data_IF_855062131284
#
_entry.id   IF_855062131284
#
_cell.length_a   1.000
_cell.length_b   1.000
_cell.length_c   1.000
_cell.angle_alpha   90.00
_cell.angle_beta   90.00
_cell.angle_gamma   90.00
#
_symmetry.space_group_name_H-M   'P 1'
#
loop_
_entity.id
_entity.type
_entity.pdbx_description
1 polymer ?
#
# COMPACT_ATOMS: atom_id res chain seq x y z
N UNK A 1 -16.63 20.14 -26.04
CA UNK A 1 -15.91 19.38 -25.80
C UNK A 1 -14.56 19.79 -25.02
N UNK A 2 -13.55 20.58 -26.06
CA UNK A 2 -12.31 21.39 -26.01
C UNK A 2 -12.17 21.99 -25.02
N UNK A 3 -12.97 22.55 -23.75
CA UNK A 3 -12.78 23.49 -22.75
C UNK A 3 -12.47 22.73 -21.10
N UNK A 4 -12.43 21.55 -21.18
CA UNK A 4 -12.54 21.03 -20.14
C UNK A 4 -11.11 19.78 -20.04
N UNK A 5 -10.26 19.49 -19.03
CA UNK A 5 -9.46 18.61 -18.93
C UNK A 5 -9.95 17.83 -18.16
N UNK A 6 -9.57 16.39 -18.59
CA UNK A 6 -9.84 15.21 -17.64
C UNK A 6 -8.48 14.52 -17.48
N UNK A 7 -7.96 14.51 -16.43
CA UNK A 7 -6.71 13.29 -15.99
C UNK A 7 -7.12 12.64 -14.90
N UNK A 8 -6.58 11.61 -15.43
CA UNK A 8 -6.79 10.33 -14.52
C UNK A 8 -5.31 10.55 -13.51
N UNK A 9 -6.17 9.72 -11.93
CA UNK A 9 -5.36 10.07 -10.70
C UNK A 9 -5.27 8.77 -10.37
N UNK A 10 -4.06 8.68 -8.96
CA UNK A 10 -4.00 7.87 -8.24
C UNK A 10 -3.45 8.20 -7.30
N UNK A 11 -4.48 8.28 -6.06
CA UNK A 11 -4.18 8.40 -4.93
C UNK A 11 -4.10 7.24 -3.51
N UNK A 12 -3.17 7.57 -2.85
CA UNK A 12 -2.71 6.11 -1.63
C UNK A 12 -2.10 7.36 -0.31
N UNK A 13 -3.48 7.03 0.30
CA UNK A 13 -2.93 7.20 1.81
C UNK A 13 -3.95 6.66 2.97
N UNK A 14 -3.86 6.40 3.47
CA UNK A 14 -3.97 5.79 4.60
C UNK A 14 -5.43 6.69 5.65
N UNK A 15 -6.37 7.14 5.96
CA UNK A 15 -7.37 7.62 6.37
C UNK A 15 -8.15 7.32 7.08
N UNK A 16 -8.05 6.44 8.53
CA UNK A 16 -9.46 5.71 9.21
C UNK A 16 -10.36 7.04 9.57
N UNK A 17 -10.22 7.79 9.49
CA UNK A 17 -11.37 9.41 10.18
C UNK A 17 -11.41 9.93 11.30
N UNK A 18 -12.49 9.93 11.96
CA UNK A 18 -12.15 10.83 13.02
C UNK A 18 -11.54 9.64 14.36
N UNK A 19 -10.37 10.07 14.94
CA UNK A 19 -9.75 9.18 16.08
C UNK A 19 -10.47 9.09 17.29
N UNK A 20 -11.75 8.48 17.34
CA UNK A 20 -12.52 8.21 18.35
C UNK A 20 -11.92 7.95 19.80
N UNK A 21 -11.39 7.36 19.78
CA UNK A 21 -10.37 6.41 20.63
C UNK A 21 -9.49 7.31 21.09
N UNK A 22 -8.60 8.12 20.55
CA UNK A 22 -7.75 9.44 21.02
C UNK A 22 -8.27 10.54 20.54
N UNK A 23 -8.72 11.18 20.29
CA UNK A 23 -9.23 12.23 20.36
C UNK A 23 -9.09 13.29 21.18
N UNK A 24 -9.28 13.31 22.44
CA UNK A 24 -9.00 14.16 23.77
C UNK A 24 -7.50 14.40 23.67
N UNK A 25 -7.13 13.58 23.39
CA UNK A 25 -5.64 13.11 23.40
C UNK A 25 -4.71 14.55 22.10
N UNK A 26 -5.93 14.80 21.23
CA UNK A 26 -4.80 15.29 20.04
C UNK A 26 -6.22 16.84 19.99
N UNK A 27 -6.70 17.08 21.05
CA UNK A 27 -7.48 18.08 21.46
C UNK A 27 -7.01 19.04 22.30
N UNK A 28 -6.29 18.16 23.43
CA UNK A 28 -5.60 19.03 24.04
C UNK A 28 -3.91 19.33 23.69
N UNK A 29 -3.90 19.19 22.54
CA UNK A 29 -2.72 19.73 21.30
C UNK A 29 -3.14 21.07 20.96
N UNK A 30 -4.31 21.09 20.65
CA UNK A 30 -5.34 22.28 19.97
C UNK A 30 -5.71 23.03 20.67
N UNK A 31 -5.42 24.79 20.13
CA UNK A 31 -6.05 25.66 21.06
C UNK A 31 -7.56 26.15 20.51
N UNK A 32 -8.21 25.03 20.20
CA UNK A 32 -9.54 25.14 19.62
C UNK A 32 -10.01 23.54 19.31
N UNK A 33 -11.38 23.46 19.71
CA UNK A 33 -12.46 22.33 19.18
C UNK A 33 -12.51 22.37 17.46
N UNK A 34 -11.99 21.03 16.96
CA UNK A 34 -12.02 19.99 15.37
C UNK A 34 -13.27 19.26 15.71
N UNK A 35 -14.22 19.84 15.43
CA UNK A 35 -15.17 18.44 14.92
C UNK A 35 -14.93 17.64 13.79
N UNK A 36 -14.16 17.88 13.07
CA UNK A 36 -13.98 17.19 11.74
C UNK A 36 -12.87 16.74 11.58
N UNK A 37 -11.70 16.29 12.83
CA UNK A 37 -10.50 16.29 12.96
C UNK A 37 -10.77 14.74 12.09
N UNK A 38 -9.01 14.20 11.30
CA UNK A 38 -8.92 13.18 10.85
C UNK A 38 -8.12 12.83 10.88
N UNK A 39 -7.68 11.55 11.65
CA UNK A 39 -5.92 11.01 11.19
C UNK A 39 -6.11 10.59 10.47
N UNK A 40 -3.77 10.09 10.21
CA UNK A 40 -3.90 9.73 8.49
C UNK A 40 -2.90 9.45 8.01
N UNK A 41 -1.52 8.42 8.76
CA UNK A 41 -0.31 7.69 7.94
C UNK A 41 0.54 9.10 7.55
N UNK A 42 1.43 9.16 7.66
CA UNK A 42 2.24 9.76 7.27
C UNK A 42 2.65 9.75 5.74
N UNK A 43 3.10 8.33 5.28
CA UNK A 43 2.70 7.89 4.13
C UNK A 43 1.69 8.67 3.05
N UNK A 44 2.52 9.31 2.01
CA UNK A 44 0.99 9.73 1.16
C UNK A 44 1.89 9.40 -0.41
N UNK A 45 0.81 9.32 -1.76
CA UNK A 45 1.06 8.77 -2.66
C UNK A 45 0.17 9.44 -3.76
N UNK A 46 0.38 10.63 -4.76
CA UNK A 46 -0.57 11.06 -5.16
C UNK A 46 -0.25 11.35 -7.05
N UNK A 47 -0.53 10.57 -7.89
CA UNK A 47 0.26 10.25 -9.06
C UNK A 47 -1.32 10.90 -10.01
N UNK A 48 -0.67 11.88 -10.71
CA UNK A 48 -1.73 12.60 -11.83
C UNK A 48 -1.22 12.42 -13.01
N UNK A 49 -1.94 11.64 -14.47
CA UNK A 49 -1.42 11.73 -15.52
C UNK A 49 -2.10 13.01 -16.34
N UNK A 50 -0.76 13.46 -16.56
CA UNK A 50 -1.06 15.02 -17.21
C UNK A 50 0.60 15.82 -17.79
N UNK A 51 0.71 16.52 -18.88
CA UNK A 51 1.89 16.71 -19.72
C UNK A 51 1.97 18.12 -19.05
N UNK A 52 2.95 19.19 -19.31
CA UNK A 52 3.60 20.56 -18.75
C UNK A 52 2.38 21.41 -18.60
N UNK A 53 1.41 21.63 -19.24
CA UNK A 53 0.28 22.30 -19.63
C UNK A 53 -0.15 22.18 -17.95
N UNK A 54 -0.50 21.19 -17.81
CA UNK A 54 -0.87 20.93 -16.05
C UNK A 54 0.16 21.61 -15.29
N UNK A 55 1.37 21.18 -15.32
CA UNK A 55 1.97 21.53 -14.41
C UNK A 55 2.51 23.33 -14.26
N UNK A 56 2.21 23.97 -15.32
CA UNK A 56 2.17 24.97 -15.96
C UNK A 56 1.34 25.98 -14.88
N UNK A 57 -0.13 25.52 -14.88
CA UNK A 57 -0.98 25.87 -14.63
C UNK A 57 -1.42 25.24 -12.81
N UNK A 58 -1.16 24.55 -12.19
CA UNK A 58 -1.02 24.20 -11.24
C UNK A 58 0.40 23.25 -10.66
N UNK A 59 1.57 23.78 -10.00
CA UNK A 59 2.44 23.26 -10.10
C UNK A 59 2.87 22.46 -8.83
N UNK A 60 1.75 20.75 -8.69
CA UNK A 60 1.45 19.86 -8.08
C UNK A 60 3.02 19.16 -7.15
N UNK A 61 4.17 19.10 -8.43
CA UNK A 61 5.43 18.69 -8.02
C UNK A 61 6.07 19.24 -7.61
N UNK A 62 5.84 20.57 -7.28
CA UNK A 62 6.76 21.31 -6.37
C UNK A 62 6.04 21.24 -4.62
N UNK A 63 4.90 20.71 -4.73
CA UNK A 63 4.19 20.78 -3.25
C UNK A 63 4.84 19.77 -2.63
N UNK A 64 4.95 18.25 -2.89
CA UNK A 64 5.85 17.20 -1.63
C UNK A 64 6.52 16.37 -3.14
N UNK A 65 7.55 15.86 -2.70
CA UNK A 65 8.14 14.86 -3.59
C UNK A 65 7.58 13.76 -3.99
N UNK A 66 6.04 13.05 -3.19
CA UNK A 66 5.13 12.08 -3.57
C UNK A 66 3.80 12.50 -4.32
N UNK A 67 4.05 13.88 -4.63
CA UNK A 67 2.78 14.20 -5.96
C UNK A 67 3.74 14.45 -6.93
N UNK A 68 3.33 13.42 -7.88
CA UNK A 68 4.04 13.13 -9.39
C UNK A 68 2.88 13.24 -10.45
N UNK A 69 3.35 14.38 -10.85
CA UNK A 69 2.87 14.85 -13.07
C UNK A 69 3.56 13.87 -13.61
N UNK A 70 2.55 12.59 -14.64
CA UNK A 70 3.24 12.19 -15.14
C UNK A 70 2.54 11.51 -16.13
N UNK A 71 3.32 11.41 -17.76
CA UNK A 71 2.94 11.13 -18.83
C UNK A 71 2.09 9.61 -18.54
N UNK A 72 2.63 8.50 -18.17
CA UNK A 72 1.75 7.83 -18.19
C UNK A 72 1.67 7.30 -17.01
N UNK A 73 0.22 6.52 -15.95
CA UNK A 73 0.02 6.49 -15.16
C UNK A 73 -0.09 5.04 -14.35
N UNK A 74 -0.33 3.69 -15.78
CA UNK A 74 -0.43 2.58 -16.09
C UNK A 74 0.69 2.19 -15.03
N UNK A 75 2.08 2.57 -14.77
CA UNK A 75 2.78 1.27 -13.47
C UNK A 75 2.75 1.43 -12.47
N UNK A 76 1.94 3.30 -12.29
CA UNK A 76 1.59 3.52 -10.12
C UNK A 76 0.41 2.74 -10.30
N UNK A 77 -0.03 2.77 -11.08
CA UNK A 77 -1.84 1.69 -11.05
C UNK A 77 -1.91 0.50 -10.98
N UNK A 78 -0.97 0.10 -11.39
CA UNK A 78 -0.48 -1.53 -11.18
C UNK A 78 -0.28 -2.59 -9.90
N UNK A 79 1.20 -1.55 -9.51
CA UNK A 79 1.96 -1.34 -8.50
C UNK A 79 0.96 -1.00 -7.31
N UNK A 80 -0.01 -0.08 -6.76
CA UNK A 80 -1.04 0.04 -5.95
C UNK A 80 -2.15 -1.12 -5.86
N UNK A 81 -3.00 -1.08 -7.58
CA UNK A 81 -3.94 -2.28 -7.43
C UNK A 81 -3.44 -3.73 -6.80
N UNK A 82 -2.22 -4.11 -7.30
CA UNK A 82 -1.46 -5.74 -7.23
C UNK A 82 -0.76 -5.97 -5.95
N UNK A 83 -0.04 -5.18 -5.29
CA UNK A 83 0.85 -4.99 -3.88
C UNK A 83 -0.52 -4.59 -2.91
N UNK A 84 -1.13 -3.44 -2.61
CA UNK A 84 -1.70 -2.59 -1.93
C UNK A 84 -3.27 -3.21 -2.04
N UNK A 85 -3.90 -2.56 -2.83
CA UNK A 85 -5.07 -2.90 -2.83
C UNK A 85 -5.65 -4.38 -3.00
N UNK A 86 -4.57 -4.98 -3.69
CA UNK A 86 -4.93 -6.52 -3.87
C UNK A 86 -4.60 -7.25 -2.67
N UNK A 87 -3.31 -7.18 -1.59
CA UNK A 87 -3.30 -7.22 -0.15
C UNK A 87 -4.34 -6.70 1.03
N UNK A 88 -4.90 -5.64 0.83
CA UNK A 88 -5.67 -5.48 1.25
C UNK A 88 -7.34 -5.78 1.01
N UNK A 89 -7.94 -5.69 0.32
CA UNK A 89 -8.83 -6.48 -0.60
C UNK A 89 -8.53 -7.93 -0.01
N UNK A 90 -8.07 -8.83 -0.16
CA UNK A 90 -7.37 -10.52 0.00
C UNK A 90 -7.84 -10.29 2.18
N UNK A 91 -7.43 -9.26 2.81
CA UNK A 91 -7.01 -9.31 4.03
C UNK A 91 -8.93 -8.68 4.51
N UNK A 92 -9.63 -8.23 3.73
CA UNK A 92 -11.34 -7.86 3.96
C UNK A 92 -11.80 -8.64 3.85
N UNK A 93 -12.19 -9.01 2.25
CA UNK A 93 -12.84 -9.67 1.85
C UNK A 93 -13.53 -11.29 2.78
N UNK A 94 -12.45 -11.49 3.10
CA UNK A 94 -12.81 -13.28 4.50
C UNK A 94 -12.84 -12.42 5.43
N UNK A 95 -12.62 -10.99 6.12
CA UNK A 95 -13.27 -10.47 7.26
C UNK A 95 -14.83 -10.07 7.30
N UNK A 96 -15.65 -9.56 5.72
CA UNK A 96 -17.00 -9.45 6.01
C UNK A 96 -17.63 -10.63 5.60
N UNK A 97 -16.94 -11.88 5.20
CA UNK A 97 -17.09 -13.09 4.51
C UNK A 97 -17.62 -13.96 6.34
N UNK A 98 -16.91 -13.97 7.22
CA UNK A 98 -16.67 -14.97 8.15
C UNK A 98 -17.48 -14.62 9.06
N UNK A 99 -18.20 -13.13 9.48
CA UNK A 99 -19.16 -13.06 10.56
C UNK A 99 -18.25 -13.04 12.32
N UNK A 100 -17.28 -13.55 11.79
CA UNK A 100 -16.31 -13.90 13.43
C UNK A 100 -14.86 -13.06 13.44
N UNK A 101 -14.76 -12.40 14.35
CA UNK A 101 -13.51 -11.03 15.01
C UNK A 101 -12.43 -13.03 14.90
N UNK A 102 -12.54 -14.03 15.13
CA UNK A 102 -11.69 -15.22 15.58
C UNK A 102 -11.18 -15.17 14.38
N UNK A 103 -11.34 -15.42 13.18
CA UNK A 103 -10.30 -15.72 12.15
C UNK A 103 -9.53 -14.49 11.49
N UNK A 104 -9.96 -13.28 12.15
CA UNK A 104 -9.36 -12.36 11.34
C UNK A 104 -7.90 -12.56 12.30
N UNK A 105 -8.25 -13.05 13.86
CA UNK A 105 -6.79 -12.88 14.99
C UNK A 105 -6.16 -14.22 13.87
N UNK A 106 -6.50 -15.46 13.92
CA UNK A 106 -6.11 -16.46 13.65
C UNK A 106 -5.10 -16.45 12.14
N UNK A 107 -5.34 -15.59 11.49
CA UNK A 107 -4.87 -15.29 10.20
C UNK A 107 -3.74 -14.13 10.17
N UNK A 108 -3.83 -13.27 10.87
CA UNK A 108 -2.84 -12.24 11.79
C UNK A 108 -1.81 -12.87 12.60
N UNK A 109 -2.01 -14.12 13.37
CA UNK A 109 -1.11 -14.64 14.38
C UNK A 109 -0.49 -15.56 13.05
N UNK A 110 -1.15 -16.03 12.24
CA UNK A 110 -0.19 -16.95 11.42
C UNK A 110 1.14 -16.48 10.62
N UNK A 111 0.40 -15.17 10.32
CA UNK A 111 1.54 -14.63 9.38
C UNK A 111 2.54 -13.58 10.47
N UNK A 112 2.27 -13.51 11.64
CA UNK A 112 3.16 -12.98 13.12
C UNK A 112 3.95 -14.39 12.82
N UNK A 113 3.21 -15.51 13.12
CA UNK A 113 4.48 -16.29 12.91
C UNK A 113 5.49 -17.09 12.46
N UNK A 114 4.80 -16.82 10.83
CA UNK A 114 5.76 -16.63 9.81
C UNK A 114 6.81 -15.94 9.33
N UNK A 115 6.40 -14.60 10.12
CA UNK A 115 7.60 -13.38 10.32
C UNK A 115 8.55 -13.89 11.51
N UNK A 116 8.12 -14.57 12.05
CA UNK A 116 9.57 -14.98 13.09
C UNK A 116 10.55 -15.07 12.51
N UNK A 117 10.71 -15.89 11.37
CA UNK A 117 12.06 -16.81 10.08
C UNK A 117 12.44 -15.04 9.37
N UNK A 118 13.50 -14.93 10.36
CA UNK A 118 14.90 -14.20 9.58
C UNK A 118 15.15 -14.60 8.42
N UNK A 119 14.78 -15.33 7.57
CA UNK A 119 15.03 -16.12 6.32
C UNK A 119 13.65 -15.79 5.88
N UNK A 120 14.01 -14.72 4.61
CA UNK A 120 12.89 -14.29 3.43
C UNK A 120 12.85 -15.22 2.48
N UNK A 121 13.36 -16.24 2.33
CA UNK A 121 13.20 -17.41 1.52
C UNK A 121 11.61 -18.56 2.29
N UNK A 122 12.16 -18.28 3.39
CA UNK A 122 11.42 -19.11 4.35
C UNK A 122 9.78 -18.68 4.07
N UNK A 123 10.19 -17.10 5.15
CA UNK A 123 8.63 -16.16 5.04
C UNK A 123 8.13 -15.88 3.77
N UNK A 124 8.62 -15.81 2.30
CA UNK A 124 8.17 -16.22 1.23
C UNK A 124 7.21 -17.75 1.26
N UNK A 125 8.06 -18.65 1.07
CA UNK A 125 7.19 -19.92 0.84
C UNK A 125 6.10 -20.24 1.78
N UNK A 126 6.43 -20.48 3.45
CA UNK A 126 5.56 -20.12 4.03
C UNK A 126 3.94 -20.01 4.26
N UNK A 127 4.34 -18.07 3.70
CA UNK A 127 3.57 -16.81 3.59
C UNK A 127 2.73 -17.48 2.20
N UNK A 128 3.15 -18.00 1.19
CA UNK A 128 2.57 -18.31 -0.34
C UNK A 128 1.80 -19.94 -0.21
N UNK A 129 2.53 -21.04 0.75
CA UNK A 129 1.85 -21.79 0.54
C UNK A 129 0.43 -21.87 1.75
N UNK A 130 -0.20 -21.16 2.38
CA UNK A 130 -0.89 -20.66 3.26
C UNK A 130 -2.27 -21.27 2.39
N UNK A 131 -2.80 -22.01 2.51
CA UNK A 131 -4.02 -22.37 1.21
C UNK A 131 -5.15 -22.34 2.09
N UNK A 132 -5.20 -21.77 3.36
CA UNK A 132 -6.37 -21.84 4.04
C UNK A 132 -6.63 -20.47 3.70
N UNK A 133 -5.76 -19.17 3.04
CA UNK A 133 -5.96 -18.19 2.89
C UNK A 133 -6.05 -17.70 1.25
N UNK A 134 -5.39 -18.63 0.15
CA UNK A 134 -5.14 -18.39 -0.73
C UNK A 134 -6.40 -19.53 -1.53
N UNK A 135 -6.56 -20.49 -0.98
CA UNK A 135 -7.55 -21.46 -1.94
C UNK A 135 -6.35 -22.41 -3.00
N UNK A 136 -5.39 -21.78 -2.81
CA UNK A 136 -4.14 -22.46 -4.00
C UNK A 136 -2.78 -22.56 -3.22
N UNK A 137 -1.69 -23.14 -3.41
CA UNK A 137 -0.80 -23.23 -2.90
C UNK A 137 -0.12 -22.25 -4.33
N UNK A 138 0.08 -20.71 -3.70
CA UNK A 138 1.12 -20.18 -4.63
C UNK A 138 2.65 -20.43 -5.00
N UNK A 139 3.03 -21.54 -4.22
CA UNK A 139 4.94 -21.79 -4.24
C UNK A 139 4.84 -22.59 -5.97
N UNK A 140 3.88 -22.86 -6.22
CA UNK A 140 3.73 -22.76 -7.95
C UNK A 140 3.69 -22.36 -8.77
N UNK A 141 3.21 -21.13 -7.96
CA UNK A 141 4.07 -20.09 -9.55
C UNK A 141 5.32 -19.52 -9.61
N UNK A 142 5.52 -20.43 -11.10
CA UNK A 142 7.40 -19.91 -11.36
C UNK A 142 7.46 -18.30 -10.85
N UNK A 143 8.95 -18.58 -9.86
CA UNK A 143 9.25 -16.83 -10.05
C UNK A 143 9.22 -16.29 -8.90
N UNK A 144 7.62 -17.03 -8.60
CA UNK A 144 6.91 -15.94 -7.39
C UNK A 144 7.67 -15.49 -6.09
N UNK A 145 8.15 -17.35 -5.35
CA UNK A 145 8.70 -17.03 -4.01
C UNK A 145 10.00 -16.24 -4.43
N UNK A 146 10.67 -16.85 -5.06
CA UNK A 146 12.33 -15.74 -5.11
C UNK A 146 11.70 -14.18 -5.01
N UNK A 147 10.65 -13.98 -6.21
CA UNK A 147 10.26 -12.32 -6.49
C UNK A 147 9.64 -11.83 -5.13
N UNK A 148 9.26 -12.49 -4.26
CA UNK A 148 8.64 -11.87 -3.12
C UNK A 148 9.74 -11.67 -1.68
N UNK A 149 10.46 -13.28 -2.10
CA UNK A 149 11.74 -12.59 -0.91
C UNK A 149 12.46 -11.91 -1.38
N UNK A 150 12.57 -11.72 -2.56
CA UNK A 150 13.80 -10.65 -2.90
C UNK A 150 13.30 -9.38 -2.28
N UNK A 151 11.51 -9.22 -2.80
CA UNK A 151 11.02 -7.75 -2.06
C UNK A 151 10.73 -7.64 -0.79
N UNK A 152 11.03 -8.39 0.32
CA UNK A 152 10.58 -8.75 1.28
C UNK A 152 12.23 -8.07 1.71
N UNK A 153 13.33 -8.95 1.17
CA UNK A 153 14.94 -8.31 1.77
C UNK A 153 15.05 -7.08 1.42
N UNK A 154 14.44 -6.61 0.05
CA UNK A 154 14.88 -5.09 -0.27
C UNK A 154 13.81 -3.84 0.66
N UNK A 155 12.86 -4.41 1.14
CA UNK A 155 11.99 -3.30 2.25
C UNK A 155 12.39 -3.36 3.72
N UNK A 156 12.88 -4.47 4.04
CA UNK A 156 13.63 -4.34 5.49
C UNK A 156 15.11 -3.78 5.56
N UNK A 157 15.63 -3.85 4.64
CA UNK A 157 17.00 -3.26 4.71
C UNK A 157 17.21 -1.97 3.70
N UNK A 158 16.46 -1.38 3.34
CA UNK A 158 16.12 -0.25 2.41
C UNK A 158 15.06 0.93 2.39
N UNK A 159 14.89 1.98 2.52
CA UNK A 159 13.66 2.76 2.31
C UNK A 159 13.07 2.18 1.05
N UNK A 160 11.34 2.58 0.82
CA UNK A 160 10.54 2.08 -0.07
C UNK A 160 11.01 2.38 -1.55
N UNK A 161 11.77 2.98 -1.85
CA UNK A 161 12.20 3.85 -3.16
C UNK A 161 13.42 3.61 -3.61
N UNK A 162 14.62 2.63 -2.87
CA UNK A 162 15.03 1.77 -2.79
C UNK A 162 14.88 0.39 -3.27
N UNK A 163 14.38 0.29 -2.65
CA UNK A 163 13.93 -1.34 -2.31
C UNK A 163 13.45 -1.59 -3.46
N UNK A 164 12.51 -0.54 -4.30
CA UNK A 164 11.97 -0.77 -5.30
C UNK A 164 12.84 -0.84 -6.87
N UNK A 165 13.78 -0.13 -6.67
CA UNK A 165 14.31 0.56 -7.49
C UNK A 165 15.48 -1.01 -7.88
N UNK A 166 16.31 -1.31 -6.68
CA UNK A 166 16.47 -2.72 -6.92
C UNK A 166 15.95 -3.78 -6.89
N UNK A 167 14.54 -4.15 -6.41
CA UNK A 167 13.71 -5.18 -7.19
C UNK A 167 14.18 -5.07 -8.33
N UNK A 168 13.58 -3.78 -9.46
CA UNK A 168 13.57 -3.76 -10.94
C UNK A 168 14.63 -3.95 -11.06
N UNK A 169 15.44 -3.31 -11.33
CA UNK A 169 16.76 -3.69 -12.03
C UNK A 169 16.98 -5.58 -10.99
N UNK A 170 16.82 -5.93 -10.42
CA UNK A 170 17.15 -7.36 -10.19
C UNK A 170 15.95 -8.14 -11.32
N UNK A 171 15.18 -7.81 -11.76
CA UNK A 171 14.29 -8.89 -12.47
C UNK A 171 13.96 -7.97 -14.30
N UNK A 172 15.14 -7.17 -14.71
CA UNK A 172 15.07 -6.25 -15.84
C UNK A 172 16.28 -7.06 -16.72
#
# INVERSE_FOLDING_TARGET
EQSNHFHNTLVDRIVPGYPKDDAATYEDQLDYEDPMMVVSETFLLWVIQGGEDLKQRIPFDQINEQILVVDDIQPYRLRKVRILNGGHTLMLAPAILAEKEIVKEAIVNRFKEIWKNEDYEVVSEQALNEKLFWDTDLTQVEGLKAAVAKALYEIDHNDMETAYKNFIQFYS
#
